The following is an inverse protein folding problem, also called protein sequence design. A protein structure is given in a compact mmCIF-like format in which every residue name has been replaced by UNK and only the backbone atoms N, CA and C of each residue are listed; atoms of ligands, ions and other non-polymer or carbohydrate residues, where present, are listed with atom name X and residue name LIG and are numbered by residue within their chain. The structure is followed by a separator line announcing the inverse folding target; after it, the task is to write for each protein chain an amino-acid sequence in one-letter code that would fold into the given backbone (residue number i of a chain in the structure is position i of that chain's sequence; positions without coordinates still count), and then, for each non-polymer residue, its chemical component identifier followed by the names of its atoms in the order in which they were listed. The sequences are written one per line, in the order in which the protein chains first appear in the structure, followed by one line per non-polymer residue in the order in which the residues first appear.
data_IF_737452530755
#
_entry.id   IF_737452530755
#
_cell.length_a   1.000
_cell.length_b   1.000
_cell.length_c   1.000
_cell.angle_alpha   90.00
_cell.angle_beta   90.00
_cell.angle_gamma   90.00
#
_symmetry.space_group_name_H-M   'P 1'
#
loop_
_entity.id
_entity.type
_entity.pdbx_description
1 polymer ?
#
# COMPACT_ATOMS: atom_id res chain seq x y z
N UNK A 1 -61.20 1.93 5.62
CA UNK A 1 -60.50 3.13 5.18
C UNK A 1 -58.61 2.89 5.45
N UNK A 2 -57.75 3.16 5.00
CA UNK A 2 -56.49 3.25 5.52
C UNK A 2 -55.87 4.87 5.89
N UNK A 3 -56.01 5.20 6.81
CA UNK A 3 -55.28 6.45 7.28
C UNK A 3 -54.10 6.90 6.90
N UNK A 4 -53.77 7.45 5.58
CA UNK A 4 -52.83 8.19 4.86
C UNK A 4 -51.88 8.98 6.70
N UNK A 5 -51.32 8.53 7.24
CA UNK A 5 -50.39 9.09 8.13
C UNK A 5 -49.25 10.04 6.87
N UNK A 6 -49.62 11.25 6.93
CA UNK A 6 -48.61 12.39 6.65
C UNK A 6 -47.86 13.35 7.96
N UNK A 7 -46.69 12.96 7.60
CA UNK A 7 -45.58 13.62 8.20
C UNK A 7 -45.73 15.34 8.93
N UNK A 8 -45.96 15.49 9.89
CA UNK A 8 -46.12 17.34 10.35
C UNK A 8 -44.80 17.86 9.99
N UNK A 9 -44.99 19.31 9.73
CA UNK A 9 -44.25 20.05 9.86
C UNK A 9 -42.81 20.16 10.88
N UNK A 10 -43.31 19.85 12.15
CA UNK A 10 -42.53 20.13 12.99
C UNK A 10 -42.10 18.33 13.75
N UNK A 11 -42.58 17.93 12.82
CA UNK A 11 -41.71 16.22 12.75
C UNK A 11 -40.82 16.17 11.59
N UNK A 12 -40.82 16.98 10.40
CA UNK A 12 -39.40 16.46 10.07
C UNK A 12 -38.60 17.53 9.96
N UNK A 13 -38.32 18.97 10.92
CA UNK A 13 -37.47 19.60 11.38
C UNK A 13 -36.79 18.72 12.30
N UNK A 14 -37.89 17.70 13.29
CA UNK A 14 -36.99 17.47 14.51
C UNK A 14 -36.06 16.02 14.09
N UNK A 15 -36.51 15.47 12.62
CA UNK A 15 -35.74 14.52 12.12
C UNK A 15 -34.67 15.29 11.31
N UNK A 16 -34.68 15.93 10.63
CA UNK A 16 -33.81 16.73 10.09
C UNK A 16 -32.45 17.47 11.22
N UNK A 17 -33.04 17.79 11.96
CA UNK A 17 -32.25 18.30 12.99
C UNK A 17 -31.36 17.11 14.03
N UNK A 18 -31.85 15.96 14.22
CA UNK A 18 -31.21 14.77 14.77
C UNK A 18 -30.17 14.22 13.70
N UNK A 19 -30.70 14.01 12.10
CA UNK A 19 -29.76 13.70 11.28
C UNK A 19 -28.50 14.88 11.26
N UNK A 20 -28.78 16.16 11.05
CA UNK A 20 -27.45 16.62 10.96
C UNK A 20 -26.80 16.85 12.79
N UNK A 21 -27.28 16.76 13.46
CA UNK A 21 -26.64 16.46 14.75
C UNK A 21 -25.48 15.30 15.12
N UNK A 22 -26.12 14.15 14.37
CA UNK A 22 -25.55 12.42 14.29
C UNK A 22 -24.74 12.56 13.22
N UNK A 23 -25.16 13.44 12.08
CA UNK A 23 -23.62 13.26 11.30
C UNK A 23 -22.35 14.09 11.75
N UNK A 24 -22.94 15.53 12.63
CA UNK A 24 -21.62 15.86 12.72
C UNK A 24 -20.60 14.97 13.93
N UNK A 25 -21.39 14.22 14.71
CA UNK A 25 -20.44 13.33 14.87
C UNK A 25 -19.78 12.36 14.48
N UNK A 26 -20.09 12.18 13.33
CA UNK A 26 -19.91 10.72 11.93
C UNK A 26 -18.89 11.19 11.57
N UNK A 27 -18.84 12.46 10.83
CA UNK A 27 -17.95 12.95 10.46
C UNK A 27 -16.47 13.07 10.52
N UNK A 28 -15.93 13.28 11.68
CA UNK A 28 -14.46 13.46 11.98
C UNK A 28 -13.93 11.95 11.72
N UNK A 29 -14.45 10.95 12.17
CA UNK A 29 -13.51 10.00 11.76
C UNK A 29 -13.85 9.08 10.46
N UNK A 30 -14.09 9.71 9.41
CA UNK A 30 -13.93 9.05 8.00
C UNK A 30 -12.22 9.50 7.46
N UNK A 31 -11.77 10.19 8.16
CA UNK A 31 -10.17 10.73 7.47
C UNK A 31 -9.68 9.35 8.23
N UNK A 32 -9.52 8.88 9.58
CA UNK A 32 -9.00 7.63 9.86
C UNK A 32 -8.93 6.15 9.57
N UNK A 33 -10.80 6.52 8.89
CA UNK A 33 -10.87 5.20 7.81
C UNK A 33 -10.47 4.94 6.53
N UNK A 34 -9.89 6.32 5.50
CA UNK A 34 -9.22 6.53 4.56
C UNK A 34 -8.16 6.54 4.58
N UNK A 35 -7.04 6.68 5.47
CA UNK A 35 -5.87 6.71 5.79
C UNK A 35 -5.79 4.87 5.93
N UNK A 36 -6.38 4.28 7.04
CA UNK A 36 -6.37 2.77 6.97
C UNK A 36 -5.90 1.93 6.07
N UNK A 37 -7.36 2.55 4.42
CA UNK A 37 -6.95 2.35 3.59
C UNK A 37 -5.97 2.55 2.73
N UNK A 38 -5.49 3.55 2.62
CA UNK A 38 -3.88 4.12 1.94
C UNK A 38 -2.98 3.15 2.01
N UNK A 39 -2.41 3.21 3.62
CA UNK A 39 -1.38 2.49 3.96
C UNK A 39 -1.78 1.03 3.37
N UNK A 40 -2.30 0.17 3.45
CA UNK A 40 -2.46 -1.17 2.90
C UNK A 40 -2.04 -1.00 1.60
N UNK A 41 -3.05 -0.10 0.66
CA UNK A 41 -2.52 -0.28 -0.60
C UNK A 41 -0.94 0.11 -0.54
N UNK A 42 -0.52 1.21 -0.48
CA UNK A 42 1.11 1.35 -0.64
C UNK A 42 1.84 0.32 -0.23
N UNK A 43 2.01 -0.55 1.13
CA UNK A 43 2.70 -1.25 0.79
C UNK A 43 2.23 -2.85 -0.19
N UNK A 44 1.29 -3.06 -0.26
CA UNK A 44 0.87 -4.01 -1.42
C UNK A 44 1.75 -3.92 -2.69
N UNK A 45 1.59 -2.60 -2.95
CA UNK A 45 1.99 -1.97 -3.85
C UNK A 45 3.67 -2.31 -4.47
N UNK A 46 4.45 -2.77 -3.13
CA UNK A 46 5.70 -2.09 -3.13
C UNK A 46 5.86 -3.52 -2.95
N UNK A 47 4.70 -4.83 -2.36
CA UNK A 47 4.99 -6.31 -2.19
C UNK A 47 5.25 -6.60 -3.99
N UNK A 48 4.17 -6.76 -4.54
CA UNK A 48 3.79 -6.43 -6.10
C UNK A 48 4.95 -6.32 -7.17
N UNK A 49 5.04 -5.38 -6.25
CA UNK A 49 6.03 -4.68 -7.65
C UNK A 49 7.79 -5.86 -7.20
N UNK A 50 8.30 -5.87 -6.19
CA UNK A 50 9.22 -6.73 -5.65
C UNK A 50 8.81 -7.74 -6.32
N UNK A 51 8.02 -8.48 -6.23
CA UNK A 51 7.54 -10.38 -6.52
C UNK A 51 7.74 -10.21 -8.33
N UNK A 52 7.10 -8.90 -9.14
CA UNK A 52 7.70 -8.63 -10.90
C UNK A 52 8.60 -8.42 -11.00
N UNK A 53 9.51 -8.36 -10.12
CA UNK A 53 11.06 -7.81 -10.84
C UNK A 53 11.54 -8.91 -11.36
N UNK A 54 11.37 -10.37 -11.08
CA UNK A 54 12.01 -11.19 -11.58
C UNK A 54 11.67 -11.53 -13.14
N UNK A 55 10.38 -11.88 -13.23
CA UNK A 55 9.88 -11.45 -14.35
C UNK A 55 9.87 -10.39 -15.38
N UNK A 56 9.94 -9.33 -14.73
CA UNK A 56 10.47 -8.23 -16.10
C UNK A 56 11.96 -8.34 -15.96
N UNK A 57 12.96 -8.88 -15.27
CA UNK A 57 14.32 -9.02 -15.78
C UNK A 57 14.09 -10.35 -16.54
N UNK A 58 13.60 -11.09 -16.39
CA UNK A 58 13.10 -11.90 -17.74
C UNK A 58 12.75 -11.76 -18.85
N UNK A 59 11.41 -10.83 -18.83
CA UNK A 59 10.97 -10.29 -20.25
C UNK A 59 11.93 -9.72 -20.64
N UNK A 60 12.77 -8.77 -20.42
CA UNK A 60 13.97 -7.80 -20.88
C UNK A 60 14.89 -8.37 -21.36
N UNK A 61 14.88 -9.48 -20.62
CA UNK A 61 16.85 -10.24 -20.57
C UNK A 61 18.05 -9.63 -20.34
N UNK A 62 17.64 -8.51 -19.16
CA UNK A 62 18.55 -7.56 -18.73
C UNK A 62 18.26 -7.87 -17.29
N UNK A 63 19.44 -7.65 -16.27
CA UNK A 63 19.43 -7.88 -15.12
C UNK A 63 19.16 -6.54 -14.54
N UNK A 64 18.11 -6.81 -13.10
CA UNK A 64 17.84 -5.78 -12.44
C UNK A 64 18.34 -5.82 -10.95
N UNK A 65 19.19 -4.60 -10.75
CA UNK A 65 19.87 -4.64 -9.72
C UNK A 65 19.36 -3.70 -8.41
N UNK A 66 18.95 -4.00 -7.65
CA UNK A 66 18.73 -3.08 -6.58
C UNK A 66 19.90 -2.58 -5.33
N UNK A 67 20.81 -1.41 -5.70
CA UNK A 67 21.56 -1.47 -4.52
C UNK A 67 21.26 -0.23 -3.27
N UNK A 68 22.19 -0.24 -2.39
CA UNK A 68 21.34 0.00 -0.91
C UNK A 68 21.85 1.32 -1.57
N UNK A 69 22.43 2.24 -2.30
CA UNK A 69 22.66 3.97 -2.74
C UNK A 69 21.21 4.03 -3.19
N UNK A 70 20.70 3.41 -4.48
CA UNK A 70 19.96 3.47 -5.40
C UNK A 70 18.44 2.84 -5.66
N UNK A 71 18.38 1.76 -4.42
CA UNK A 71 16.96 0.79 -4.68
C UNK A 71 15.64 1.38 -4.91
N UNK A 72 15.55 2.58 -4.28
CA UNK A 72 14.25 3.64 -4.28
C UNK A 72 14.22 3.70 -5.64
N UNK A 73 15.09 5.03 -6.35
CA UNK A 73 15.28 5.51 -7.75
C UNK A 73 14.82 4.19 -8.65
N UNK A 74 15.51 3.12 -8.70
CA UNK A 74 15.24 1.83 -9.16
C UNK A 74 13.73 0.98 -9.38
N UNK A 75 13.57 1.06 -8.21
CA UNK A 75 12.11 0.61 -8.28
C UNK A 75 10.80 1.51 -8.75
N UNK A 76 10.83 3.02 -8.41
CA UNK A 76 10.50 4.06 -9.04
C UNK A 76 10.80 3.94 -10.70
N UNK A 77 11.55 3.46 -11.20
CA UNK A 77 11.97 3.43 -12.95
C UNK A 77 11.30 2.33 -13.13
N UNK A 78 11.33 1.17 -12.00
CA UNK A 78 10.49 -0.25 -12.36
C UNK A 78 9.13 0.06 -12.48
N UNK A 79 8.16 1.29 -12.09
CA UNK A 79 7.23 1.01 -11.81
C UNK A 79 6.04 1.39 -10.44
N UNK A 80 6.81 1.66 -9.57
CA UNK A 80 6.62 2.05 -7.80
C UNK A 80 5.60 3.41 -8.31
N UNK A 81 4.94 3.30 -8.27
CA UNK A 81 3.46 4.35 -7.61
C UNK A 81 3.24 4.38 -6.13
N UNK A 82 3.17 5.28 -5.61
CA UNK A 82 3.09 5.44 -4.04
C UNK A 82 2.94 6.83 -3.21
N UNK A 83 1.98 6.78 -2.88
CA UNK A 83 1.19 8.00 -2.00
C UNK A 83 2.22 8.76 -0.75
N UNK A 84 3.05 7.76 -0.11
CA UNK A 84 3.87 8.05 0.81
C UNK A 84 4.62 8.12 0.52
N UNK A 85 5.25 8.42 1.98
CA UNK A 85 7.17 8.63 2.29
C UNK A 85 7.70 7.09 2.26
N UNK A 86 8.77 6.46 1.27
CA UNK A 86 9.23 5.19 1.62
C UNK A 86 10.94 5.68 1.39
N UNK A 87 11.74 4.65 2.51
CA UNK A 87 12.70 4.78 2.91
C UNK A 87 13.20 3.42 3.20
N UNK A 88 14.13 3.03 2.21
CA UNK A 88 14.53 1.83 1.65
C UNK A 88 16.06 1.97 2.19
N UNK A 89 16.40 0.57 3.12
CA UNK A 89 17.87 0.14 3.63
C UNK A 89 17.99 -1.41 3.41
N UNK A 90 18.84 -2.03 2.68
CA UNK A 90 19.71 -2.62 1.81
C UNK A 90 20.78 -2.75 2.51
N UNK A 91 21.54 -3.82 3.42
CA UNK A 91 22.67 -4.57 3.89
C UNK A 91 23.26 -4.97 2.23
N UNK A 92 22.91 -5.33 1.84
CA UNK A 92 23.64 -5.75 0.73
C UNK A 92 22.63 -5.75 -0.90
N UNK A 93 23.56 -5.40 -2.11
CA UNK A 93 22.39 -5.60 -2.96
C UNK A 93 21.55 -6.78 -3.55
N UNK A 94 20.53 -6.20 -4.20
CA UNK A 94 19.61 -7.42 -4.43
C UNK A 94 19.93 -7.96 -5.99
N UNK A 95 19.98 -9.24 -6.66
CA UNK A 95 20.34 -9.03 -8.30
C UNK A 95 18.95 -10.20 -8.73
N UNK A 96 18.05 -9.43 -9.35
CA UNK A 96 17.39 -10.19 -10.60
C UNK A 96 18.10 -10.39 -11.92
N UNK A 97 18.52 -11.95 -12.03
CA UNK A 97 18.75 -12.51 -13.42
C UNK A 97 18.30 -11.93 -14.42
N UNK A 98 18.50 -11.97 -15.83
CA UNK A 98 18.07 -12.21 -16.74
C UNK A 98 17.42 -13.86 -16.99
N UNK A 99 17.19 -14.56 -16.30
CA UNK A 99 17.20 -16.04 -16.58
C UNK A 99 15.63 -16.01 -15.76
N UNK A 100 15.56 -14.79 -15.33
CA UNK A 100 14.41 -14.41 -13.75
C UNK A 100 14.88 -15.35 -12.31
N UNK A 101 15.64 -15.55 -12.29
CA UNK A 101 16.31 -15.85 -11.18
C UNK A 101 16.17 -14.78 -10.28
N UNK A 102 16.14 -14.72 -8.77
CA UNK A 102 16.58 -13.61 -8.14
C UNK A 102 17.28 -14.17 -7.06
N UNK A 103 18.35 -13.62 -6.56
CA UNK A 103 19.68 -14.45 -5.44
C UNK A 103 19.25 -14.19 -3.98
N UNK A 104 17.90 -13.71 -3.71
CA UNK A 104 17.25 -13.03 -2.60
C UNK A 104 17.97 -12.20 -1.82
N UNK A 105 17.79 -12.03 -0.67
CA UNK A 105 18.29 -10.47 0.51
C UNK A 105 17.27 -10.59 1.24
N UNK A 106 17.74 -9.37 2.21
CA UNK A 106 16.78 -8.65 2.87
C UNK A 106 16.49 -7.34 2.69
N UNK A 107 15.12 -6.62 2.87
CA UNK A 107 15.00 -5.27 2.91
C UNK A 107 14.27 -4.51 4.11
N UNK A 108 15.20 -3.74 4.70
CA UNK A 108 14.24 -3.10 5.55
C UNK A 108 13.12 -2.33 5.48
N UNK A 109 11.86 -1.91 5.14
CA UNK A 109 11.42 -0.72 4.37
C UNK A 109 10.70 0.24 5.36
N UNK A 110 10.84 1.54 5.01
CA UNK A 110 9.88 2.12 6.41
C UNK A 110 8.93 2.82 5.27
N UNK A 111 7.61 2.73 5.23
CA UNK A 111 6.87 3.07 4.66
C UNK A 111 5.76 4.12 5.51
N UNK A 112 5.39 5.51 5.41
CA UNK A 112 4.91 6.52 6.49
C UNK A 112 5.47 6.37 7.86
N UNK A 113 6.73 5.92 8.23
CA UNK A 113 7.21 5.69 9.73
C UNK A 113 7.05 4.76 10.16
N UNK A 114 6.29 3.44 9.44
CA UNK A 114 6.39 2.07 10.37
C UNK A 114 8.09 1.18 9.66
N UNK A 115 8.63 0.86 10.13
CA UNK A 115 9.78 -0.17 9.17
C UNK A 115 9.08 -1.56 9.47
N UNK A 116 9.38 -1.89 8.50
CA UNK A 116 9.07 -3.63 8.12
C UNK A 116 10.34 -4.04 7.42
N UNK A 117 10.76 -5.45 7.92
CA UNK A 117 11.36 -6.12 7.83
C UNK A 117 10.77 -6.79 6.67
N UNK A 118 11.44 -7.03 5.03
CA UNK A 118 10.97 -7.84 3.95
C UNK A 118 12.46 -8.98 3.97
N UNK A 119 12.32 -10.31 3.50
CA UNK A 119 12.88 -11.39 3.48
C UNK A 119 12.51 -12.04 2.13
N UNK A 120 13.19 -11.82 1.20
CA UNK A 120 13.49 -12.32 -0.17
C UNK A 120 14.30 -13.54 -0.31
N UNK A 121 13.16 -14.38 -0.40
CA UNK A 121 13.39 -15.66 -0.73
C UNK A 121 14.16 -16.19 -2.00
N UNK A 122 14.94 -16.64 -2.49
CA UNK A 122 15.16 -17.06 -4.08
C UNK A 122 14.21 -18.73 -4.43
N UNK A 123 14.09 -18.55 -5.26
CA UNK A 123 14.63 -18.03 -7.03
C UNK A 123 13.02 -17.19 -7.04
N UNK A 124 12.59 -16.87 -6.63
CA UNK A 124 11.39 -15.49 -6.91
C UNK A 124 11.54 -14.74 -6.22
N UNK A 125 12.25 -14.46 -5.35
CA UNK A 125 11.65 -13.17 -4.26
C UNK A 125 10.47 -12.62 -3.67
N UNK A 126 9.62 -13.81 -3.81
CA UNK A 126 8.32 -13.45 -3.26
C UNK A 126 8.43 -12.80 -1.54
N UNK A 127 8.51 -11.27 -1.57
CA UNK A 127 8.95 -11.17 0.09
C UNK A 127 7.70 -11.14 0.85
N UNK A 128 8.02 -12.10 1.78
CA UNK A 128 7.95 -12.83 3.21
C UNK A 128 8.57 -11.06 4.20
N UNK A 129 6.88 -10.75 4.70
CA UNK A 129 7.07 -9.93 6.47
C UNK A 129 7.81 -11.32 7.05
N UNK A 130 8.86 -10.86 8.08
CA UNK A 130 9.70 -11.19 9.44
C UNK A 130 8.26 -10.36 10.31
N UNK A 131 7.76 -10.93 10.89
CA UNK A 131 6.77 -10.89 12.07
C UNK A 131 7.31 -11.19 13.82
#
# INVERSE_FOLDING_TARGET
MNPRAGFTLIELLVVLMILGLTSALVLPRLPAIYEQFQDKSDHERLIQLLGSLPLKAYTRQQPITLKPEDALQTLVNEGLELDGELKLHLNQPIFYQPNGVCLGGEIDAELNGINRRLQLDPPYCEPRTND
#
